data_IF_988082307650
#
_entry.id   IF_988082307650
#
_cell.length_a   1.000
_cell.length_b   1.000
_cell.length_c   1.000
_cell.angle_alpha   90.00
_cell.angle_beta   90.00
_cell.angle_gamma   90.00
#
_symmetry.space_group_name_H-M   'P 1'
#
loop_
_entity.id
_entity.type
_entity.pdbx_description
1 polymer ?
#
# COMPACT_ATOMS: atom_id res chain seq x y z
N UNK A 1 6.10 -12.74 25.86
CA UNK A 1 5.89 -13.06 24.55
C UNK A 1 6.27 -11.84 23.47
N UNK A 2 7.08 -12.13 22.84
CA UNK A 2 7.56 -11.15 21.64
C UNK A 2 6.90 -10.70 20.34
N UNK A 3 5.94 -10.32 19.39
CA UNK A 3 5.08 -10.14 18.82
C UNK A 3 5.43 -9.29 17.57
N UNK A 4 5.47 -9.76 16.10
CA UNK A 4 5.83 -8.64 15.14
C UNK A 4 4.35 -8.92 14.59
N UNK A 5 3.69 -7.57 14.07
CA UNK A 5 2.83 -7.38 13.38
C UNK A 5 3.28 -7.17 11.81
N UNK A 6 3.07 -8.04 11.30
CA UNK A 6 3.25 -7.66 9.81
C UNK A 6 1.93 -7.29 8.48
N UNK A 7 1.21 -6.94 8.98
CA UNK A 7 -0.36 -6.44 8.73
C UNK A 7 -0.66 -4.87 9.63
N UNK A 8 -0.60 -3.88 9.56
CA UNK A 8 -1.56 -3.14 10.51
C UNK A 8 -1.54 -1.93 9.34
N UNK A 9 -2.79 -0.83 9.87
CA UNK A 9 -2.89 0.23 8.97
C UNK A 9 -3.47 1.46 10.29
N UNK A 10 -2.15 1.82 10.82
CA UNK A 10 -2.22 2.82 11.56
C UNK A 10 -1.89 4.96 10.93
N UNK A 11 -2.39 3.71 9.31
CA UNK A 11 -1.73 5.31 8.42
C UNK A 11 -3.69 5.47 7.99
N UNK A 12 -4.69 4.99 8.55
CA UNK A 12 -6.07 4.97 8.63
C UNK A 12 -6.35 6.31 9.19
N UNK A 13 -7.35 6.99 9.05
CA UNK A 13 -7.92 8.04 9.51
C UNK A 13 -8.25 7.62 10.90
N UNK A 14 -8.65 6.89 10.98
CA UNK A 14 -9.66 6.25 12.04
C UNK A 14 -8.37 6.50 13.57
N UNK A 15 -7.58 6.35 13.13
CA UNK A 15 -6.59 6.26 14.10
C UNK A 15 -5.57 8.26 14.22
N UNK A 16 -6.29 9.03 13.38
CA UNK A 16 -5.54 10.39 13.01
C UNK A 16 -5.70 11.14 14.71
N UNK A 17 -6.90 11.03 15.77
CA UNK A 17 -6.88 11.50 16.64
C UNK A 17 -6.35 10.82 17.98
N UNK A 18 -5.82 9.65 17.71
CA UNK A 18 -5.38 8.37 18.69
C UNK A 18 -4.30 8.01 18.55
N UNK A 19 -3.89 8.44 17.43
CA UNK A 19 -2.67 7.02 16.58
C UNK A 19 -1.23 6.68 17.66
N UNK A 20 -0.81 7.84 18.53
CA UNK A 20 0.37 7.69 19.03
C UNK A 20 0.02 6.76 20.41
N UNK A 21 -0.66 7.62 21.04
CA UNK A 21 -1.52 6.28 22.09
C UNK A 21 -1.59 4.75 21.76
N UNK A 22 -2.31 4.85 20.57
CA UNK A 22 -2.94 3.59 20.82
C UNK A 22 -1.46 2.66 19.75
N UNK A 23 -0.61 3.13 19.33
CA UNK A 23 0.95 2.93 18.45
C UNK A 23 1.35 2.44 20.43
N UNK A 24 1.75 3.08 21.17
CA UNK A 24 2.23 2.85 22.46
C UNK A 24 1.54 2.22 23.54
N UNK A 25 -0.13 1.82 23.46
CA UNK A 25 -0.46 0.63 23.90
C UNK A 25 -0.27 -0.68 23.40
N UNK A 26 -0.23 -0.73 21.96
CA UNK A 26 0.42 -1.60 20.89
C UNK A 26 1.86 -2.51 21.59
N UNK A 27 2.41 -1.39 22.00
CA UNK A 27 4.38 -2.01 22.10
C UNK A 27 3.88 -2.40 23.65
N UNK A 28 3.49 -1.99 24.52
CA UNK A 28 2.82 -2.04 25.73
C UNK A 28 2.45 -3.54 25.89
N UNK A 29 1.51 -4.32 25.11
CA UNK A 29 0.98 -5.17 24.70
C UNK A 29 1.89 -6.34 24.34
N UNK A 30 3.15 -5.68 23.97
CA UNK A 30 4.22 -7.15 23.25
C UNK A 30 4.30 -7.02 22.23
N UNK A 31 4.05 -6.06 21.43
CA UNK A 31 4.62 -5.95 20.11
C UNK A 31 5.80 -5.26 20.10
N UNK A 32 6.61 -5.63 18.87
CA UNK A 32 8.04 -4.99 19.50
C UNK A 32 8.37 -4.64 17.79
N UNK A 33 7.85 -4.93 16.92
CA UNK A 33 7.68 -4.53 15.63
C UNK A 33 6.32 -4.38 14.76
N UNK A 34 6.19 -3.78 14.35
CA UNK A 34 5.28 -3.57 12.79
C UNK A 34 5.65 -3.28 11.63
N UNK A 35 4.61 -3.82 10.85
CA UNK A 35 4.37 -3.19 9.13
C UNK A 35 3.27 -2.33 9.18
N UNK A 36 3.34 -1.25 8.93
CA UNK A 36 2.02 0.03 8.73
C UNK A 36 2.11 -0.62 7.15
N UNK A 37 1.07 -0.95 6.77
CA UNK A 37 0.68 -1.82 5.38
C UNK A 37 0.01 0.24 4.17
N UNK A 38 1.27 0.63 3.46
CA UNK A 38 0.08 1.29 2.71
C UNK A 38 -0.62 0.50 1.37
N UNK A 39 -2.18 1.40 1.14
CA UNK A 39 -3.03 0.81 0.37
C UNK A 39 -3.30 1.49 -0.96
N UNK A 40 -3.15 2.38 -0.91
CA UNK A 40 -2.83 3.86 -1.89
C UNK A 40 -1.67 4.61 -1.98
N UNK A 41 -1.60 5.73 -2.89
CA UNK A 41 -0.25 6.66 -2.53
C UNK A 41 -0.30 7.34 -1.73
N UNK A 42 -1.56 8.13 -0.95
CA UNK A 42 -1.64 9.04 -0.32
C UNK A 42 -1.37 7.76 1.31
N UNK A 43 -2.07 6.45 1.42
CA UNK A 43 -2.01 5.74 2.59
C UNK A 43 -0.28 5.38 2.70
N UNK A 44 0.05 5.37 1.66
CA UNK A 44 1.28 4.93 1.54
C UNK A 44 2.20 6.01 2.32
N UNK A 45 2.27 7.32 1.92
CA UNK A 45 3.22 8.40 2.36
C UNK A 45 2.49 8.76 3.58
N UNK A 46 1.73 8.27 4.05
CA UNK A 46 1.33 8.06 5.60
C UNK A 46 1.99 7.52 6.26
N UNK A 47 2.00 6.22 6.16
CA UNK A 47 2.99 4.92 6.30
C UNK A 47 4.12 5.31 6.75
N UNK A 48 4.54 5.59 5.42
CA UNK A 48 6.27 6.15 5.59
C UNK A 48 6.48 7.31 6.79
N UNK A 49 5.50 8.14 6.96
CA UNK A 49 5.78 9.28 8.03
C UNK A 49 5.88 8.43 9.22
N UNK A 50 4.63 8.17 9.41
CA UNK A 50 4.59 6.93 10.70
C UNK A 50 6.09 5.97 11.01
N UNK A 51 6.52 5.51 9.89
CA UNK A 51 7.27 4.45 10.19
C UNK A 51 8.82 5.77 10.69
N UNK A 52 9.02 7.00 9.53
CA UNK A 52 10.17 7.77 10.25
C UNK A 52 10.12 8.40 11.49
N UNK A 53 8.72 8.50 12.05
CA UNK A 53 8.64 8.82 13.43
C UNK A 53 8.72 7.88 14.25
N UNK A 54 9.10 6.34 14.32
CA UNK A 54 9.50 5.15 15.24
C UNK A 54 10.29 4.56 14.50
N UNK A 55 11.10 3.83 15.50
CA UNK A 55 12.03 3.20 15.33
C UNK A 55 11.76 1.53 14.97
N UNK A 56 10.67 1.38 15.41
CA UNK A 56 10.39 -0.02 15.41
C UNK A 56 9.02 0.07 14.16
N UNK A 57 8.77 0.61 13.48
CA UNK A 57 7.74 0.19 12.33
C UNK A 57 8.07 0.78 11.21
N UNK A 58 7.78 -0.10 10.45
CA UNK A 58 8.14 -0.18 9.02
C UNK A 58 6.67 0.16 8.20
N UNK A 59 6.99 0.17 6.70
CA UNK A 59 6.09 0.96 5.91
C UNK A 59 6.16 -0.35 5.07
N UNK A 60 5.07 -0.61 3.94
CA UNK A 60 5.31 -0.61 2.30
C UNK A 60 3.97 0.40 1.87
N UNK A 61 4.47 0.32 0.67
CA UNK A 61 3.68 1.03 -0.38
C UNK A 61 3.42 0.36 -1.72
N UNK A 62 1.91 0.29 -1.57
CA UNK A 62 1.30 -0.03 -2.62
C UNK A 62 -0.18 0.36 -2.98
N UNK A 63 -0.84 0.04 -3.93
CA UNK A 63 -1.98 0.07 -4.46
C UNK A 63 -2.80 -1.36 -3.96
N UNK A 64 -3.71 -0.94 -3.52
CA UNK A 64 -4.54 -2.28 -3.15
C UNK A 64 -5.73 -2.54 -4.09
N UNK A 65 -6.12 -3.65 -4.05
CA UNK A 65 -7.07 -3.97 -5.28
C UNK A 65 -8.97 -2.88 -5.11
N UNK A 66 -9.16 -2.56 -3.50
CA UNK A 66 -9.90 -1.43 -3.38
C UNK A 66 -10.13 -0.02 -3.88
N UNK A 67 -8.74 0.44 -4.52
CA UNK A 67 -8.01 1.66 -4.57
C UNK A 67 -8.29 1.42 -6.35
N UNK A 68 -8.30 0.46 -6.84
CA UNK A 68 -8.19 0.61 -8.70
C UNK A 68 -9.39 0.59 -8.92
N UNK A 69 -8.79 2.18 -9.81
CA UNK A 69 -10.04 3.03 -10.22
C UNK A 69 -11.40 1.87 -11.00
N UNK A 70 -12.41 2.30 -10.87
CA UNK A 70 -13.43 2.00 -11.16
C UNK A 70 -14.16 3.20 -12.54
N UNK A 71 -13.95 2.53 -14.20
CA UNK A 71 -14.58 3.34 -15.05
C UNK A 71 -15.40 3.44 -15.66
N UNK A 72 -16.83 4.06 -14.80
CA UNK A 72 -17.92 3.73 -15.72
C UNK A 72 -18.24 4.17 -16.93
N UNK A 73 -18.97 3.34 -17.99
CA UNK A 73 -19.67 4.04 -18.84
C UNK A 73 -18.69 4.50 -20.08
N UNK A 74 -17.65 4.15 -20.20
CA UNK A 74 -16.48 4.67 -21.33
C UNK A 74 -16.32 3.66 -22.33
N UNK A 75 -15.88 3.85 -23.36
CA UNK A 75 -15.51 3.15 -24.81
C UNK A 75 -14.37 2.34 -24.22
N UNK A 76 -14.46 1.07 -24.42
CA UNK A 76 -13.31 -0.15 -23.59
C UNK A 76 -11.46 0.29 -24.19
N UNK A 77 -11.65 0.71 -25.30
CA UNK A 77 -10.35 1.11 -25.44
C UNK A 77 -9.54 2.31 -25.05
N UNK A 78 -10.87 3.42 -24.58
CA UNK A 78 -10.44 4.91 -24.08
C UNK A 78 -10.08 4.74 -22.63
N UNK A 79 -10.76 3.79 -21.92
CA UNK A 79 -10.65 3.27 -20.72
C UNK A 79 -9.62 2.48 -20.40
N UNK A 80 -9.13 1.36 -21.53
CA UNK A 80 -7.97 0.97 -21.56
C UNK A 80 -6.10 1.55 -21.42
N UNK A 81 -6.32 3.20 -22.16
CA UNK A 81 -5.65 3.71 -22.24
C UNK A 81 -5.02 4.56 -21.08
N UNK A 82 -6.14 5.47 -20.21
CA UNK A 82 -6.86 6.47 -18.99
C UNK A 82 -5.86 4.87 -17.73
N UNK A 83 -6.42 3.96 -18.09
CA UNK A 83 -6.13 3.21 -16.66
C UNK A 83 -4.50 3.35 -16.71
N UNK A 84 -4.11 2.53 -17.76
CA UNK A 84 -2.40 2.51 -18.12
C UNK A 84 -1.53 3.73 -17.96
N UNK A 85 -2.08 5.33 -18.21
CA UNK A 85 -1.58 6.44 -17.98
C UNK A 85 -1.31 6.25 -16.13
N UNK A 86 -2.71 6.79 -15.88
CA UNK A 86 -3.00 6.98 -14.15
C UNK A 86 -2.23 5.98 -13.58
N UNK A 87 -2.05 4.85 -13.66
CA UNK A 87 -1.45 3.47 -13.05
C UNK A 87 -0.28 3.41 -13.16
N UNK A 88 0.86 3.82 -14.54
CA UNK A 88 1.94 3.97 -14.71
C UNK A 88 2.17 5.36 -13.51
N UNK A 89 1.49 6.91 -13.66
CA UNK A 89 2.17 7.95 -12.77
C UNK A 89 2.00 7.60 -11.58
N UNK A 90 1.07 6.73 -11.10
CA UNK A 90 0.81 6.02 -9.48
C UNK A 90 2.03 5.30 -9.08
N UNK A 91 2.51 4.54 -9.95
CA UNK A 91 3.50 3.05 -9.66
C UNK A 91 4.88 4.10 -10.12
N UNK A 92 4.79 5.01 -10.07
CA UNK A 92 6.27 6.24 -10.47
C UNK A 92 6.50 6.77 -9.59
N UNK A 93 5.24 7.60 -9.08
CA UNK A 93 5.15 7.76 -7.72
C UNK A 93 5.58 6.87 -6.52
N UNK A 94 4.96 6.21 -6.36
CA UNK A 94 5.47 4.84 -5.38
C UNK A 94 6.83 4.21 -5.52
N UNK A 95 7.27 4.00 -6.68
CA UNK A 95 8.57 3.71 -7.09
C UNK A 95 9.85 5.01 -6.33
N UNK A 96 9.38 6.54 -6.68
CA UNK A 96 10.06 7.55 -6.12
C UNK A 96 10.29 7.53 -4.39
N UNK A 97 8.73 6.86 -4.06
CA UNK A 97 8.67 6.78 -2.67
C UNK A 97 9.61 5.99 -1.68
N UNK A 98 9.76 4.89 -2.12
CA UNK A 98 10.53 3.64 -1.92
C UNK A 98 11.73 4.16 -2.20
N UNK A 99 12.71 4.84 -3.07
CA UNK A 99 13.98 5.02 -3.46
C UNK A 99 14.46 5.85 -2.28
N UNK A 100 13.75 6.81 -1.63
CA UNK A 100 13.48 8.07 -0.64
C UNK A 100 13.41 7.13 0.21
N UNK A 101 13.19 5.95 0.69
CA UNK A 101 12.59 6.01 2.16
C UNK A 101 13.14 4.18 2.60
N UNK A 102 14.29 4.05 3.54
CA UNK A 102 14.54 2.76 3.73
C UNK A 102 13.94 2.28 4.78
N UNK A 103 12.78 3.41 5.55
CA UNK A 103 11.63 2.39 6.15
C UNK A 103 10.23 1.25 5.38
N UNK A 104 10.77 1.48 4.02
CA UNK A 104 9.93 0.78 3.38
C UNK A 104 10.47 -0.68 3.04
N UNK A 105 9.56 -1.48 3.61
CA UNK A 105 10.30 -2.81 3.58
C UNK A 105 9.68 -4.07 2.62
N UNK A 106 8.49 -3.63 2.04
CA UNK A 106 7.61 -4.50 0.65
C UNK A 106 6.93 -3.57 -0.14
N UNK A 107 6.80 -4.21 -1.43
CA UNK A 107 5.70 -3.30 -2.08
C UNK A 107 4.37 -3.78 -2.24
N UNK A 108 3.41 -2.79 -0.98
CA UNK A 108 2.35 -3.33 -0.67
C UNK A 108 1.56 -2.41 0.37
N UNK A 109 0.00 -2.69 0.35
CA UNK A 109 -0.82 -4.37 0.13
C UNK A 109 -1.45 -3.98 -1.58
N UNK A 110 -1.04 -5.25 -1.80
CA UNK A 110 -1.31 -4.97 -3.32
C UNK A 110 -1.81 -6.90 -3.78
N UNK A 111 -2.89 -6.92 -4.71
CA UNK A 111 -3.43 -7.96 -4.75
C UNK A 111 -4.57 -8.12 -5.87
N UNK A 112 -5.64 -9.04 -5.38
CA UNK A 112 -6.78 -9.14 -6.49
C UNK A 112 -7.99 -9.29 -5.24
N UNK A 113 -8.91 -8.49 -4.79
CA UNK A 113 -10.46 -8.96 -4.14
C UNK A 113 -11.76 -8.94 -5.49
N UNK A 114 -12.23 -9.83 -5.63
CA UNK A 114 -13.24 -9.80 -6.26
C UNK A 114 -14.82 -9.81 -5.59
N UNK A 115 -14.50 -9.49 -4.38
CA UNK A 115 -15.95 -9.46 -3.64
C UNK A 115 -16.92 -8.06 -3.66
N UNK A 116 -15.77 -7.44 -3.72
CA UNK A 116 -15.91 -5.71 -3.30
C UNK A 116 -16.26 -5.08 -4.49
N UNK A 117 -15.18 -5.40 -5.49
CA UNK A 117 -15.65 -5.15 -7.26
C UNK A 117 -15.36 -6.11 -7.72
N UNK A 118 -16.25 -6.27 -8.57
CA UNK A 118 -15.80 -7.62 -9.88
C UNK A 118 -15.59 -6.95 -11.32
N UNK A 119 -16.31 -5.29 -11.34
CA UNK A 119 -16.34 -5.05 -12.54
C UNK A 119 -14.61 -4.89 -13.19
N UNK A 120 -14.03 -3.96 -12.66
CA UNK A 120 -12.77 -3.90 -12.66
C UNK A 120 -11.56 -5.09 -12.30
N UNK A 121 -11.91 -6.14 -12.90
CA UNK A 121 -11.14 -7.02 -12.83
C UNK A 121 -10.12 -7.37 -13.48
N UNK A 122 -10.09 -6.63 -14.55
CA UNK A 122 -8.72 -6.86 -15.64
C UNK A 122 -8.07 -5.73 -15.16
N UNK A 123 -8.62 -4.31 -14.69
CA UNK A 123 -7.41 -3.58 -13.99
C UNK A 123 -6.79 -3.62 -12.98
N UNK A 124 -7.63 -4.79 -12.03
CA UNK A 124 -7.35 -5.56 -10.92
C UNK A 124 -5.69 -5.98 -11.06
N UNK A 125 -6.49 -7.17 -12.31
CA UNK A 125 -5.04 -7.70 -12.68
C UNK A 125 -3.67 -7.51 -12.99
N UNK A 126 -3.92 -6.49 -13.85
CA UNK A 126 -2.80 -5.37 -14.42
C UNK A 126 -2.49 -4.65 -13.55
N UNK A 127 -3.00 -4.08 -12.64
CA UNK A 127 -2.33 -3.42 -11.54
C UNK A 127 -1.44 -4.29 -10.99
N UNK A 128 -2.00 -5.27 -10.17
CA UNK A 128 -0.96 -6.20 -9.80
C UNK A 128 -0.06 -7.06 -10.16
N UNK A 129 0.03 -6.75 -11.63
CA UNK A 129 0.86 -7.59 -12.49
C UNK A 129 1.66 -6.45 -12.20
N UNK A 130 1.93 -5.21 -12.59
CA UNK A 130 2.79 -4.25 -12.84
C UNK A 130 3.57 -3.78 -11.48
N UNK A 131 2.39 -4.11 -9.91
CA UNK A 131 3.36 -3.82 -9.07
C UNK A 131 4.05 -4.91 -8.67
N UNK A 132 3.78 -6.60 -9.09
CA UNK A 132 4.58 -7.37 -9.16
C UNK A 132 6.11 -7.23 -9.39
N UNK A 133 6.27 -6.85 -11.17
CA UNK A 133 7.06 -6.43 -11.65
C UNK A 133 8.16 -4.67 -11.11
N UNK A 134 7.60 -4.06 -10.39
CA UNK A 134 8.05 -3.25 -9.83
C UNK A 134 9.00 -3.47 -8.58
N UNK A 135 7.98 -4.83 -7.93
CA UNK A 135 8.79 -5.20 -6.60
C UNK A 135 10.04 -5.83 -6.92
N UNK A 136 9.97 -6.66 -7.95
CA UNK A 136 11.13 -7.20 -8.49
C UNK A 136 12.25 -6.17 -8.83
N UNK A 137 12.01 -4.96 -9.65
CA UNK A 137 12.78 -3.77 -9.76
C UNK A 137 13.55 -3.32 -8.69
N UNK A 138 12.90 -3.32 -7.63
CA UNK A 138 13.44 -2.75 -6.65
C UNK A 138 13.93 -4.12 -5.52
N UNK A 139 14.22 -5.13 -6.00
CA UNK A 139 14.72 -5.91 -4.98
C UNK A 139 14.06 -6.21 -3.80
N UNK A 140 12.71 -6.13 -3.79
CA UNK A 140 11.43 -6.21 -2.64
C UNK A 140 10.65 -7.07 -2.39
N UNK A 141 10.48 -7.80 -1.16
CA UNK A 141 8.89 -8.58 -1.19
C UNK A 141 7.78 -7.58 -1.59
N UNK A 142 6.50 -8.47 -1.44
CA UNK A 142 5.47 -8.32 -1.67
C UNK A 142 4.93 -8.48 -0.45
N UNK A 143 3.55 -7.69 -0.58
CA UNK A 143 2.54 -7.73 0.79
C UNK A 143 1.04 -7.74 0.03
N UNK A 144 0.50 -9.06 0.09
CA UNK A 144 -1.05 -9.28 -0.31
C UNK A 144 -2.31 -9.26 0.80
#
# INVERSE_FOLDING_TARGET
>A
MQIFDSHAHYNDEKFEMDREETIKKVYEAGVKKLICAGYSLDSSIEAVKIANEHDNIYATAGISPNDIPVFENENVDVKDFFFEDIMNEQLKKIKQLVEKNHQIVAIGEIGLDYYWNKENKKEQKLAFINQIKLANELDLPIVI
#
